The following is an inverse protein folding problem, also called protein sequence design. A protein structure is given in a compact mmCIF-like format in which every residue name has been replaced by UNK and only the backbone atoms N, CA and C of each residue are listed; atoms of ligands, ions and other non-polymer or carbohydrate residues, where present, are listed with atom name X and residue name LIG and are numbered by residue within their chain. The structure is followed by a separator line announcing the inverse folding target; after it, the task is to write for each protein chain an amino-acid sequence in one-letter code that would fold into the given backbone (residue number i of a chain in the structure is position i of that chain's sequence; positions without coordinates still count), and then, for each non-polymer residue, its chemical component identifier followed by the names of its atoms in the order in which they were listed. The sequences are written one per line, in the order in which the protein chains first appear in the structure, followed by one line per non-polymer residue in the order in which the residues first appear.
data_IF_032294693986
#
_entry.id   IF_032294693986
#
_cell.length_a   1.000
_cell.length_b   1.000
_cell.length_c   1.000
_cell.angle_alpha   90.00
_cell.angle_beta   90.00
_cell.angle_gamma   90.00
#
_symmetry.space_group_name_H-M   'P 1'
#
loop_
_entity.id
_entity.type
_entity.pdbx_description
1 polymer ?
#
# COMPACT_ATOMS: atom_id res chain seq x y z
N UNK A 1 -7.86 -6.06 39.40
CA UNK A 1 -8.47 -6.66 37.92
C UNK A 1 -7.38 -7.05 37.10
N UNK A 2 -7.39 -8.64 36.55
CA UNK A 2 -6.74 -8.72 35.33
C UNK A 2 -6.63 -8.28 34.50
N UNK A 3 -5.84 -7.02 33.77
CA UNK A 3 -5.83 -6.38 32.82
C UNK A 3 -5.92 -7.72 31.49
N UNK A 4 -6.53 -7.86 30.78
CA UNK A 4 -6.54 -8.68 29.17
C UNK A 4 -5.17 -8.59 28.86
N UNK A 5 -4.79 -9.64 28.34
CA UNK A 5 -3.49 -9.95 27.46
C UNK A 5 -3.49 -9.09 26.23
N UNK A 6 -4.88 -8.53 25.77
CA UNK A 6 -5.03 -7.61 24.60
C UNK A 6 -3.87 -6.10 24.98
N UNK A 7 -4.26 -6.27 26.17
CA UNK A 7 -4.10 -4.42 27.00
C UNK A 7 -2.18 -4.58 27.43
N UNK A 8 -1.70 -5.33 27.27
CA UNK A 8 -0.47 -5.57 27.54
C UNK A 8 0.69 -5.49 26.17
N UNK A 9 2.06 -5.05 26.75
CA UNK A 9 3.16 -4.64 26.40
C UNK A 9 3.41 -6.40 25.45
N UNK A 10 4.07 -6.14 23.84
CA UNK A 10 4.42 -7.64 23.57
C UNK A 10 5.64 -6.92 22.83
N UNK A 11 6.41 -7.69 22.69
CA UNK A 11 8.02 -7.71 21.36
C UNK A 11 7.44 -7.96 20.69
N UNK A 12 7.82 -7.34 19.72
CA UNK A 12 7.76 -8.19 18.33
C UNK A 12 8.93 -7.66 17.12
N UNK A 13 10.04 -8.44 17.34
CA UNK A 13 11.62 -8.44 17.07
C UNK A 13 11.77 -6.74 18.09
N UNK A 14 12.75 -5.96 17.29
CA UNK A 14 13.19 -4.78 17.59
C UNK A 14 12.17 -3.80 18.34
N UNK A 15 11.30 -4.18 18.61
CA UNK A 15 9.65 -3.19 18.84
C UNK A 15 9.14 -3.62 20.00
N UNK A 16 9.10 -2.63 21.11
CA UNK A 16 7.94 -2.88 22.26
C UNK A 16 6.92 -2.48 21.69
N UNK A 17 5.75 -2.88 21.76
CA UNK A 17 4.18 -2.80 21.03
C UNK A 17 3.38 -2.34 22.91
N UNK A 18 2.78 -1.03 22.72
CA UNK A 18 2.23 -0.54 23.39
C UNK A 18 1.38 -1.46 24.30
N UNK A 19 0.49 -2.28 23.37
CA UNK A 19 -0.58 -3.50 23.40
C UNK A 19 -0.44 -4.31 22.21
N UNK A 20 -1.66 -5.81 21.90
CA UNK A 20 -1.87 -6.54 20.77
C UNK A 20 -2.87 -5.79 20.08
N UNK A 21 -3.23 -4.58 20.14
CA UNK A 21 -4.26 -4.43 18.70
C UNK A 21 -3.52 -3.82 17.65
N UNK A 22 -4.15 -4.35 16.49
CA UNK A 22 -3.27 -3.44 15.65
C UNK A 22 -4.35 -3.49 14.24
N UNK A 23 -4.16 -1.84 13.82
CA UNK A 23 -4.83 -1.69 12.93
C UNK A 23 -4.09 -2.20 11.62
N UNK A 24 -5.33 -3.29 10.40
CA UNK A 24 -4.78 -3.91 9.57
C UNK A 24 -4.91 -2.90 8.40
N UNK A 25 -4.24 -3.10 7.39
CA UNK A 25 -4.34 -2.42 5.84
C UNK A 25 -5.09 -2.26 5.60
N UNK A 26 -5.61 -1.29 5.10
CA UNK A 26 -7.10 -0.86 4.65
C UNK A 26 -6.81 -0.06 3.19
N UNK A 27 -6.88 -0.03 2.58
CA UNK A 27 -7.54 0.74 0.75
C UNK A 27 -8.65 1.52 1.60
N UNK A 28 -7.87 2.55 1.13
CA UNK A 28 -9.14 4.30 1.45
C UNK A 28 -9.23 4.96 0.06
N UNK A 29 -8.48 4.50 -1.10
CA UNK A 29 -8.72 5.24 -2.22
C UNK A 29 -8.53 6.95 -2.05
N UNK A 30 -7.76 7.46 -1.49
CA UNK A 30 -7.96 9.05 -1.22
C UNK A 30 -6.40 9.79 -1.47
N UNK A 31 -5.60 9.21 -2.03
CA UNK A 31 -4.48 9.64 -2.36
C UNK A 31 -4.45 10.74 -3.45
N UNK A 32 -3.67 11.96 -3.40
CA UNK A 32 -4.08 13.17 -4.85
C UNK A 32 -3.28 12.82 -5.51
N UNK A 33 -4.32 13.30 -6.40
CA UNK A 33 -3.79 13.15 -8.33
C UNK A 33 -3.45 14.27 -8.84
N UNK A 34 -2.79 14.57 -10.16
CA UNK A 34 -2.11 13.60 -10.43
C UNK A 34 -0.75 12.27 -9.71
N UNK A 35 -0.63 11.34 -9.65
CA UNK A 35 0.44 11.04 -9.13
C UNK A 35 0.11 9.73 -8.33
N UNK A 36 -0.88 9.64 -7.63
CA UNK A 36 -1.09 9.08 -6.50
C UNK A 36 -0.40 9.13 -5.03
N UNK A 37 -0.50 10.63 -4.79
CA UNK A 37 0.66 11.20 -4.04
C UNK A 37 0.22 10.89 -2.36
N UNK A 38 0.54 10.29 -1.22
CA UNK A 38 -0.25 10.48 0.10
C UNK A 38 -0.52 12.00 0.89
N UNK A 39 -0.99 12.11 1.57
CA UNK A 39 -1.56 13.69 1.41
C UNK A 39 -1.58 13.71 2.85
N UNK A 40 -2.29 15.23 3.71
CA UNK A 40 -2.41 15.79 4.60
C UNK A 40 -3.72 15.14 5.44
N UNK A 41 -4.76 14.39 4.66
CA UNK A 41 -6.08 14.14 5.04
C UNK A 41 -5.48 12.43 5.77
N UNK A 42 -4.76 12.05 5.00
CA UNK A 42 -3.87 10.49 4.80
C UNK A 42 -3.01 10.82 6.31
N UNK A 43 -2.33 11.49 6.51
CA UNK A 43 -1.28 11.90 7.94
C UNK A 43 -2.42 12.17 9.18
N UNK A 44 -3.69 12.81 8.77
CA UNK A 44 -4.43 13.37 10.07
C UNK A 44 -5.03 11.43 10.35
N UNK A 45 -5.64 10.80 9.20
CA UNK A 45 -6.12 9.76 9.63
C UNK A 45 -5.42 8.86 10.12
N UNK A 46 -3.72 8.51 10.44
CA UNK A 46 -3.17 7.35 11.14
C UNK A 46 -2.58 7.73 12.24
N UNK A 47 -2.12 9.13 12.30
CA UNK A 47 -1.91 9.98 13.53
C UNK A 47 -3.11 9.25 14.41
N UNK A 48 -4.29 9.66 13.91
CA UNK A 48 -5.19 9.29 14.90
C UNK A 48 -5.88 8.49 15.37
N UNK A 49 -4.42 7.47 14.21
CA UNK A 49 -5.15 5.77 15.09
C UNK A 49 -3.13 5.42 15.79
N UNK A 50 -2.42 6.19 16.27
CA UNK A 50 -1.28 5.91 16.65
C UNK A 50 -1.07 5.18 18.05
N UNK A 51 -2.58 4.64 18.56
CA UNK A 51 -2.83 4.25 19.87
C UNK A 51 -2.74 2.69 19.74
N UNK A 52 -2.91 2.22 18.65
CA UNK A 52 -2.79 0.53 18.50
C UNK A 52 -1.27 0.44 18.32
N UNK A 53 -0.79 -0.91 19.07
CA UNK A 53 -0.25 -1.64 18.99
C UNK A 53 1.02 -1.59 18.13
N UNK A 54 0.83 -1.82 16.65
CA UNK A 54 1.03 -0.88 15.38
C UNK A 54 0.05 -1.04 14.47
N UNK A 55 0.37 -0.36 13.58
CA UNK A 55 -0.62 -0.31 12.32
C UNK A 55 0.25 -0.53 11.38
N UNK A 56 -0.51 -1.06 9.41
CA UNK A 56 0.17 -1.21 8.64
C UNK A 56 -0.90 -0.55 7.73
N UNK A 57 0.26 0.60 6.80
CA UNK A 57 -0.81 1.44 5.79
C UNK A 57 -1.66 0.71 4.67
N UNK A 58 -2.32 1.21 3.88
CA UNK A 58 -2.95 0.59 2.82
C UNK A 58 -1.63 0.37 1.83
N UNK A 59 -2.69 -0.41 1.16
CA UNK A 59 -2.10 -1.37 -0.38
C UNK A 59 -1.07 -0.13 -1.43
N UNK A 60 0.00 0.29 -1.43
CA UNK A 60 1.03 0.69 -1.92
C UNK A 60 1.43 0.27 -2.90
N UNK A 61 1.54 0.75 -4.48
CA UNK A 61 1.86 0.14 -5.40
C UNK A 61 3.79 0.63 -5.66
N UNK A 62 4.32 -0.20 -5.80
CA UNK A 62 5.37 -0.54 -6.09
C UNK A 62 6.22 -0.06 -7.42
N UNK A 63 5.10 0.36 -8.29
CA UNK A 63 5.68 0.78 -9.77
C UNK A 63 4.24 0.95 -9.92
N UNK A 64 4.32 1.85 -11.26
CA UNK A 64 3.24 2.27 -12.40
C UNK A 64 2.24 1.14 -12.37
N UNK A 65 2.23 0.01 -13.39
CA UNK A 65 1.52 -1.06 -13.43
C UNK A 65 0.84 -1.59 -12.06
N UNK A 66 1.21 -1.86 -10.83
CA UNK A 66 0.95 -2.54 -9.90
C UNK A 66 -0.43 -2.18 -9.00
N UNK A 67 -1.03 -0.66 -9.72
CA UNK A 67 -2.22 -0.08 -9.61
C UNK A 67 -3.54 -1.05 -9.95
N UNK A 68 -4.55 -1.38 -9.41
CA UNK A 68 -5.45 -1.96 -9.24
C UNK A 68 -7.07 -1.07 -8.97
N UNK A 69 -6.97 -0.36 -8.36
CA UNK A 69 -7.81 0.72 -7.91
C UNK A 69 -7.13 2.28 -7.71
N UNK A 70 -8.34 2.89 -8.31
CA UNK A 70 -8.42 4.78 -8.33
C UNK A 70 -7.34 5.05 -7.17
N UNK A 71 -6.83 6.00 -7.39
CA UNK A 71 -6.65 7.02 -5.52
C UNK A 71 -5.78 5.98 -4.84
N UNK A 72 -5.40 5.03 -5.07
CA UNK A 72 -4.23 3.99 -4.13
C UNK A 72 -2.82 4.95 -4.21
N UNK A 73 -2.77 4.94 -3.39
CA UNK A 73 -0.97 5.68 -3.14
C UNK A 73 -0.02 4.76 -3.69
N UNK A 74 1.19 5.13 -3.92
CA UNK A 74 2.72 4.75 -4.40
C UNK A 74 3.90 4.55 -3.49
N UNK A 75 4.66 3.87 -3.79
CA UNK A 75 6.17 4.44 -3.51
C UNK A 75 7.37 4.38 -4.23
N UNK A 76 7.11 4.54 -5.24
CA UNK A 76 8.01 4.63 -6.42
C UNK A 76 8.54 5.85 -7.03
N UNK A 77 7.97 6.79 -6.62
CA UNK A 77 8.51 8.63 -7.38
C UNK A 77 8.93 9.52 -5.58
N UNK A 78 9.72 9.72 -5.93
CA UNK A 78 10.24 10.91 -4.97
C UNK A 78 8.85 11.76 -3.87
N UNK A 79 8.41 12.20 -4.81
CA UNK A 79 7.02 12.92 -4.62
C UNK A 79 6.04 12.19 -3.50
N UNK A 80 5.94 10.79 -3.64
CA UNK A 80 5.29 9.68 -2.98
C UNK A 80 5.83 9.12 -1.88
N UNK A 81 7.39 9.57 -1.65
CA UNK A 81 8.38 9.31 -0.40
C UNK A 81 7.93 10.34 0.14
N UNK A 82 8.10 11.33 -0.64
CA UNK A 82 7.50 12.70 0.75
C UNK A 82 6.65 13.00 1.09
N UNK A 83 4.94 12.49 0.46
CA UNK A 83 3.78 12.33 1.09
C UNK A 83 3.97 11.17 2.06
N UNK A 84 4.39 9.98 2.09
CA UNK A 84 4.60 8.98 2.90
C UNK A 84 5.24 9.95 4.82
N UNK A 85 6.62 10.05 4.53
CA UNK A 85 7.04 10.84 5.41
C UNK A 85 6.93 11.42 6.18
N UNK A 86 5.75 12.80 5.50
CA UNK A 86 4.45 13.22 6.45
C UNK A 86 3.62 12.29 7.11
N UNK A 87 3.06 11.34 6.42
CA UNK A 87 2.39 10.60 7.06
C UNK A 87 3.01 9.41 8.80
N UNK A 88 4.54 9.18 8.68
CA UNK A 88 4.90 8.13 9.19
C UNK A 88 5.51 9.51 9.99
N UNK A 89 5.98 10.94 9.76
CA UNK A 89 6.31 11.86 10.65
C UNK A 89 5.10 11.97 11.75
N UNK A 90 3.88 11.99 11.48
CA UNK A 90 2.74 12.60 12.21
C UNK A 90 2.53 11.12 13.00
N UNK A 91 2.17 9.85 12.93
CA UNK A 91 2.93 8.44 13.76
C UNK A 91 3.45 8.68 14.63
N UNK A 92 4.88 8.73 14.58
CA UNK A 92 5.78 8.87 15.35
C UNK A 92 5.87 10.06 16.33
N UNK A 93 5.21 11.06 15.95
CA UNK A 93 4.84 12.23 16.53
C UNK A 93 4.47 12.26 18.03
N UNK A 94 3.35 11.19 18.13
CA UNK A 94 2.18 9.91 19.11
C UNK A 94 3.15 8.78 19.45
N UNK A 95 4.61 8.60 19.03
CA UNK A 95 5.39 7.48 19.88
C UNK A 95 4.76 5.84 18.56
N UNK A 96 3.87 6.05 17.80
CA UNK A 96 2.93 4.88 17.07
C UNK A 96 4.37 4.36 16.16
N UNK A 97 3.77 2.83 15.82
CA UNK A 97 4.35 1.97 15.00
C UNK A 97 3.45 1.64 13.96
N UNK A 98 4.04 2.31 12.63
CA UNK A 98 3.61 1.56 11.51
C UNK A 98 4.54 1.26 10.38
N UNK A 99 3.94 -0.02 9.43
CA UNK A 99 4.73 -0.61 8.26
C UNK A 99 3.34 -0.34 6.96
N UNK A 100 4.34 -0.55 5.99
CA UNK A 100 3.85 -0.36 4.69
C UNK A 100 3.47 -2.27 4.18
N UNK A 101 2.13 -2.28 3.64
CA UNK A 101 2.07 -3.20 2.67
C UNK A 101 2.11 -2.29 1.22
N UNK A 102 3.40 -3.40 0.96
CA UNK A 102 3.62 -3.68 -0.78
C UNK A 102 2.74 -4.09 -1.32
N UNK A 103 2.49 -3.73 -2.60
CA UNK A 103 1.69 -4.74 -3.12
C UNK A 103 1.87 -4.30 -5.00
N UNK A 104 1.40 -5.23 -5.82
CA UNK A 104 1.15 -5.12 -7.16
C UNK A 104 0.06 -6.53 -7.57
N UNK A 105 -0.84 -5.23 -8.13
CA UNK A 105 -2.24 -5.70 -8.08
C UNK A 105 -2.57 -7.14 -8.93
N UNK A 106 -1.80 -6.70 -10.00
CA UNK A 106 -1.19 -8.28 -10.93
C UNK A 106 -2.87 -7.93 -11.77
N UNK A 107 -3.60 -9.49 -11.87
CA UNK A 107 -4.88 -9.42 -12.71
C UNK A 107 -5.85 -8.63 -12.16
N UNK A 108 -5.87 -8.05 -10.95
CA UNK A 108 -7.00 -7.35 -9.91
C UNK A 108 -6.65 -6.05 -10.58
N UNK A 109 -7.03 -5.50 -11.88
CA UNK A 109 -6.82 -4.39 -12.35
C UNK A 109 -7.35 -3.95 -13.59
N UNK A 110 -7.43 -2.66 -13.84
CA UNK A 110 -8.21 -2.16 -15.21
C UNK A 110 -7.38 -1.52 -16.06
N UNK A 111 -7.13 -1.81 -17.89
CA UNK A 111 -6.38 -0.92 -18.63
C UNK A 111 -6.58 0.39 -18.33
N UNK A 112 -7.91 1.33 -17.84
CA UNK A 112 -7.69 2.59 -17.39
C UNK A 112 -7.28 3.10 -16.13
N UNK A 113 -6.14 2.10 -15.75
CA UNK A 113 -5.34 2.49 -14.34
C UNK A 113 -4.06 2.15 -14.76
N UNK A 114 -3.41 1.20 -16.17
CA UNK A 114 -2.65 0.85 -16.77
C UNK A 114 -1.66 1.96 -17.19
N UNK A 115 -0.30 2.12 -17.22
CA UNK A 115 0.14 3.43 -18.32
C UNK A 115 -0.24 2.75 -19.64
N UNK A 116 0.11 3.68 -20.43
CA UNK A 116 -0.24 3.74 -21.45
C UNK A 116 -1.71 3.29 -21.92
N UNK A 117 -2.91 3.13 -20.86
CA UNK A 117 -3.77 2.10 -21.63
C UNK A 117 -3.75 0.50 -21.30
N UNK A 118 -2.42 -0.18 -21.19
CA UNK A 118 -2.18 -1.35 -21.61
C UNK A 118 -2.45 -2.43 -20.90
N UNK A 119 -2.90 -3.35 -21.38
CA UNK A 119 -3.24 -4.46 -20.34
C UNK A 119 -2.71 -4.89 -19.26
N UNK A 120 -3.19 -5.08 -17.75
CA UNK A 120 -2.19 -5.54 -16.79
C UNK A 120 -1.56 -6.61 -16.70
N UNK A 121 -0.70 -6.92 -16.32
CA UNK A 121 0.40 -8.08 -15.96
C UNK A 121 -0.51 -9.06 -14.92
N UNK A 122 0.06 -10.43 -14.97
CA UNK A 122 -0.10 -11.99 -14.59
C UNK A 122 1.04 -12.83 -14.64
N UNK A 123 0.56 -13.71 -14.00
CA UNK A 123 1.52 -15.23 -14.15
C UNK A 123 1.14 -15.65 -15.39
N UNK A 124 0.07 -15.71 -15.79
CA UNK A 124 -0.81 -16.09 -16.95
C UNK A 124 -2.28 -14.99 -17.61
N UNK A 125 -2.22 -15.31 -18.81
CA UNK A 125 -2.95 -14.63 -19.57
C UNK A 125 -4.90 -15.38 -19.23
N UNK A 126 -5.35 -14.94 -17.91
CA UNK A 126 -6.48 -15.34 -17.30
C UNK A 126 -6.76 -14.18 -16.45
N UNK A 127 -8.37 -14.32 -17.20
CA UNK A 127 -8.77 -12.76 -16.36
C UNK A 127 -9.57 -12.88 -15.08
N UNK A 128 -9.46 -12.51 -14.22
CA UNK A 128 -9.67 -12.63 -13.02
C UNK A 128 -11.35 -12.60 -13.00
N UNK A 129 -11.83 -13.18 -11.64
CA UNK A 129 -13.29 -13.99 -11.91
C UNK A 129 -14.00 -12.91 -11.56
N UNK A 130 -15.48 -13.49 -12.27
CA UNK A 130 -16.49 -12.47 -12.77
C UNK A 130 -16.68 -11.86 -11.11
N UNK A 131 -16.71 -12.38 -10.14
CA UNK A 131 -17.00 -11.88 -8.89
C UNK A 131 -15.91 -11.01 -8.23
N UNK A 132 -14.78 -10.83 -8.76
CA UNK A 132 -14.23 -9.58 -8.61
C UNK A 132 -14.36 -8.14 -9.51
N UNK A 133 -14.28 -7.11 -8.50
CA UNK A 133 -14.20 -5.80 -8.72
C UNK A 133 -13.00 -4.92 -8.66
N UNK A 134 -12.76 -3.63 -9.36
CA UNK A 134 -11.97 -3.06 -9.19
C UNK A 134 -12.76 -1.77 -9.50
N UNK A 135 -12.10 -1.00 -8.67
CA UNK A 135 -12.71 0.80 -8.40
C UNK A 135 -11.52 1.38 -9.49
N UNK A 136 -12.68 2.36 -10.63
CA UNK A 136 -11.67 3.24 -11.56
C UNK A 136 -12.69 4.54 -11.52
N UNK A 137 -11.45 5.21 -11.60
CA UNK A 137 -11.93 6.79 -11.93
C UNK A 137 -12.86 6.76 -13.32
N UNK A 138 -13.84 8.13 -13.39
CA UNK A 138 -14.64 8.03 -14.70
C UNK A 138 -14.87 9.56 -14.52
N UNK A 139 -14.07 10.90 -13.85
CA UNK A 139 -14.44 11.55 -14.03
C UNK A 139 -13.92 12.38 -12.72
N UNK A 140 -14.07 13.72 -12.70
CA UNK A 140 -13.24 14.49 -11.14
C UNK A 140 -13.79 14.14 -10.32
N UNK A 141 -13.13 13.19 -9.05
CA UNK A 141 -13.83 13.01 -7.52
C UNK A 141 -15.20 11.80 -8.09
N UNK A 142 -14.88 11.47 -9.16
CA UNK A 142 -15.97 9.97 -9.73
C UNK A 142 -15.35 9.14 -10.27
N UNK A 143 -16.32 7.71 -9.42
CA UNK A 143 -15.52 6.79 -9.41
C UNK A 143 -16.59 5.43 -9.70
N UNK A 144 -16.14 4.37 -9.95
CA UNK A 144 -17.30 3.14 -10.26
C UNK A 144 -16.38 1.77 -10.30
N UNK A 145 -17.32 1.11 -9.51
CA UNK A 145 -16.99 -0.46 -9.59
C UNK A 145 -16.90 -1.30 -11.06
N UNK A 146 -15.72 -1.60 -11.40
CA UNK A 146 -15.61 -2.32 -12.89
C UNK A 146 -15.12 -3.58 -12.78
N UNK A 147 -15.80 -4.52 -14.12
CA UNK A 147 -14.99 -5.71 -13.82
C UNK A 147 -13.29 -5.49 -14.08
N UNK A 148 -12.77 -6.29 -14.13
CA UNK A 148 -11.14 -6.38 -14.35
C UNK A 148 -11.15 -6.92 -15.96
N UNK A 149 -10.22 -5.89 -16.45
CA UNK A 149 -9.30 -6.64 -18.14
C UNK A 149 -8.59 -7.56 -17.80
N UNK A 150 -8.56 -8.16 -18.98
CA UNK A 150 -7.62 -9.32 -19.30
C UNK A 150 -6.11 -9.10 -19.28
N UNK A 151 -5.18 -9.58 -18.43
CA UNK A 151 -4.13 -9.22 -18.02
C UNK A 151 -3.23 -9.68 -19.31
N UNK A 152 -2.04 -9.36 -19.56
CA UNK A 152 -0.69 -10.48 -20.29
C UNK A 152 0.02 -11.51 -19.15
N UNK A 153 0.17 -12.08 -19.68
CA UNK A 153 1.61 -12.89 -18.73
C UNK A 153 2.66 -12.06 -18.99
N UNK A 154 3.22 -12.35 -18.05
CA UNK A 154 4.61 -11.96 -17.68
C UNK A 154 5.77 -12.89 -18.08
N UNK A 155 6.68 -12.52 -18.79
CA UNK A 155 7.59 -12.99 -19.01
C UNK A 155 8.81 -13.53 -18.03
N UNK A 156 9.25 -14.30 -17.79
CA UNK A 156 10.64 -14.82 -17.05
C UNK A 156 11.32 -13.89 -16.73
N UNK A 157 11.49 -12.76 -17.85
CA UNK A 157 12.56 -11.41 -17.77
C UNK A 157 11.82 -10.23 -16.38
N UNK A 158 10.84 -10.27 -16.54
CA UNK A 158 9.60 -9.04 -15.98
C UNK A 158 9.43 -9.77 -14.71
N UNK A 159 9.18 -11.07 -14.67
CA UNK A 159 9.25 -11.48 -13.27
C UNK A 159 10.71 -10.85 -12.47
N UNK A 160 11.80 -11.28 -13.00
CA UNK A 160 13.24 -11.04 -12.24
C UNK A 160 12.43 -9.01 -12.06
N UNK A 161 12.46 -8.51 -12.94
CA UNK A 161 12.04 -7.26 -13.00
C UNK A 161 11.60 -6.72 -11.47
N UNK A 162 10.04 -7.64 -11.53
CA UNK A 162 9.33 -7.08 -10.46
C UNK A 162 10.01 -7.42 -8.63
N UNK A 163 10.89 -8.34 -8.97
CA UNK A 163 11.31 -8.65 -7.42
C UNK A 163 12.56 -7.13 -7.40
N UNK A 164 13.20 -6.86 -8.41
CA UNK A 164 14.15 -5.80 -8.02
C UNK A 164 13.17 -4.43 -7.45
N UNK A 165 11.76 -4.51 -8.68
CA UNK A 165 10.88 -3.31 -8.26
C UNK A 165 10.52 -3.31 -6.50
N UNK A 166 10.39 -4.56 -6.43
CA UNK A 166 9.77 -4.89 -4.52
C UNK A 166 10.87 -4.32 -3.93
N UNK A 167 12.30 -5.05 -4.26
CA UNK A 167 13.19 -4.33 -3.06
C UNK A 167 13.49 -2.74 -3.25
N UNK A 168 13.40 -2.48 -4.41
CA UNK A 168 13.36 -0.50 -4.45
C UNK A 168 12.30 -0.54 -3.81
N UNK A 169 11.16 -0.23 -3.95
CA UNK A 169 10.15 0.01 -3.30
C UNK A 169 10.07 -0.17 -1.86
N UNK A 170 11.20 -1.21 -0.67
CA UNK A 170 11.48 -1.57 0.21
C UNK A 170 12.33 -0.91 0.70
N UNK A 171 13.38 -0.36 0.13
CA UNK A 171 14.01 0.74 -0.17
C UNK A 171 13.66 1.97 0.16
N UNK A 172 13.11 2.50 -0.41
CA UNK A 172 12.42 3.50 -0.56
C UNK A 172 11.24 3.83 0.50
N UNK A 173 10.35 2.58 1.33
CA UNK A 173 9.55 2.41 2.47
C UNK A 173 10.99 2.77 3.32
N UNK A 174 12.20 2.57 4.17
CA UNK A 174 13.12 2.53 4.95
C UNK A 174 13.53 4.15 4.72
N UNK A 175 13.60 4.35 3.88
CA UNK A 175 13.88 6.09 3.89
C UNK A 175 12.89 7.00 4.69
N UNK A 176 11.85 6.44 4.93
CA UNK A 176 10.66 7.35 5.78
C UNK A 176 11.17 6.62 7.60
N UNK A 177 12.21 6.03 7.51
CA UNK A 177 12.22 5.66 8.97
C UNK A 177 13.80 5.68 9.59
N UNK A 178 14.02 7.21 9.02
CA UNK A 178 15.69 7.51 9.63
C UNK A 178 15.31 7.87 11.19
N UNK A 179 14.95 7.14 11.91
CA UNK A 179 14.73 7.07 13.92
C UNK A 179 14.48 5.60 14.50
N UNK A 180 14.61 4.76 13.14
CA UNK A 180 14.47 3.77 13.52
C UNK A 180 13.42 2.15 12.86
N UNK A 181 13.80 1.80 12.24
CA UNK A 181 13.26 0.39 11.08
C UNK A 181 12.05 0.14 11.51
N UNK A 182 10.97 -0.04 10.62
CA UNK A 182 9.88 -0.70 10.74
C UNK A 182 8.95 -0.80 9.50
N UNK A 183 9.48 -2.02 8.60
CA UNK A 183 8.72 -2.53 8.00
C UNK A 183 8.62 -4.04 7.49
N UNK A 184 7.43 -4.36 7.45
CA UNK A 184 6.91 -6.08 6.94
C UNK A 184 6.66 -5.68 5.87
N UNK A 185 7.16 -6.73 4.82
CA UNK A 185 6.33 -6.34 3.15
C UNK A 185 5.46 -7.23 3.30
N UNK A 186 4.06 -7.67 3.51
CA UNK A 186 3.15 -7.99 3.16
C UNK A 186 2.97 -8.08 1.65
N UNK A 187 3.74 -8.40 0.56
CA UNK A 187 3.49 -9.14 -0.53
C UNK A 187 1.97 -9.98 -0.95
N UNK A 188 1.47 -9.18 -1.84
CA UNK A 188 0.52 -9.87 -2.25
C UNK A 188 0.53 -9.59 -3.59
N UNK A 189 0.73 -11.08 -4.20
CA UNK A 189 1.00 -11.54 -5.76
C UNK A 189 -0.50 -12.37 -6.18
N UNK A 190 -1.26 -11.65 -7.08
CA UNK A 190 -2.32 -12.43 -7.72
C UNK A 190 -2.10 -13.41 -8.77
#
# INVERSE_FOLDING_TARGET
MKTSKLFQNLSLGPYVLQNRIVLPPLTRSRSTQPGNIPNELMATYYQQRAGAGFMVIEGTQIEPRGQGYAWTPGIYSPEQIAGWRKVTEAVHAKGGIIFAQLWHVGRVSHTSLQPDHASPVAPSAIRADSNVKVFIETGPNAGTLADPSMPRALSNAEVKELVQLYAQAARNALLLVLMGLKFIVQMVIW
#
